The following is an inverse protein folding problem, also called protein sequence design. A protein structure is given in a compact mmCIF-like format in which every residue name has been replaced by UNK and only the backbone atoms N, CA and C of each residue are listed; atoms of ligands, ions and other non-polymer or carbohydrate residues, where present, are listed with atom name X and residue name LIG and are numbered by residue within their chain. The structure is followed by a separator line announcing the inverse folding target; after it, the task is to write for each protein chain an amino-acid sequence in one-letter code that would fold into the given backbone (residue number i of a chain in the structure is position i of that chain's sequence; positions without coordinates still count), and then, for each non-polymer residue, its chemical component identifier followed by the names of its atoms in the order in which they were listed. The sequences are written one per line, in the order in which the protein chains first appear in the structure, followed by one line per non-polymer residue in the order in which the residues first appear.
data_IF_757084778691
#
_entry.id   IF_757084778691
#
_cell.length_a   1.000
_cell.length_b   1.000
_cell.length_c   1.000
_cell.angle_alpha   90.00
_cell.angle_beta   90.00
_cell.angle_gamma   90.00
#
_symmetry.space_group_name_H-M   'P 1'
#
loop_
_entity.id
_entity.type
_entity.pdbx_description
1 polymer ?
#
# COMPACT_ATOMS: atom_id res chain seq x y z
N UNK A 1 -10.88 -10.89 -11.60
CA UNK A 1 -8.99 -10.12 -10.76
C UNK A 1 -9.68 -9.13 -10.37
N UNK A 2 -9.54 -8.28 -9.47
CA UNK A 2 -9.38 -7.32 -9.10
C UNK A 2 -8.86 -6.21 -10.38
N UNK A 3 -9.64 -4.99 -10.63
CA UNK A 3 -9.18 -4.60 -11.41
C UNK A 3 -8.09 -3.69 -11.38
N UNK A 4 -7.15 -2.62 -12.26
CA UNK A 4 -6.01 -2.15 -11.77
C UNK A 4 -6.90 -0.74 -10.97
N UNK A 5 -7.45 -0.46 -11.57
CA UNK A 5 -8.22 0.77 -10.71
C UNK A 5 -8.14 0.18 -9.78
N UNK A 6 -9.04 -0.53 -8.96
CA UNK A 6 -9.47 -1.58 -7.55
C UNK A 6 -7.99 -2.07 -7.06
N UNK A 7 -6.48 -2.40 -7.48
CA UNK A 7 -5.58 -2.44 -6.88
C UNK A 7 -4.89 -1.08 -6.30
N UNK A 8 -5.12 -0.43 -7.44
CA UNK A 8 -4.32 1.14 -7.28
C UNK A 8 -4.88 2.00 -6.13
N UNK A 9 -6.49 2.09 -5.73
CA UNK A 9 -6.80 2.42 -4.51
C UNK A 9 -6.41 1.53 -3.78
N UNK A 10 -6.65 0.55 -3.30
CA UNK A 10 -6.06 -0.04 -2.21
C UNK A 10 -4.54 0.39 -1.71
N UNK A 11 -3.45 0.21 -3.01
CA UNK A 11 -2.68 0.31 -2.60
C UNK A 11 -2.17 1.93 -2.25
N UNK A 12 -3.51 3.37 -2.22
CA UNK A 12 -3.26 4.56 -2.56
C UNK A 12 -3.58 4.44 -0.73
N UNK A 13 -4.81 3.73 -0.38
CA UNK A 13 -5.26 3.90 0.70
C UNK A 13 -4.08 3.42 1.80
N UNK A 14 -3.25 2.20 2.21
CA UNK A 14 -1.97 1.45 2.69
C UNK A 14 -0.72 2.55 2.27
N UNK A 15 -0.54 3.49 1.65
CA UNK A 15 0.71 4.29 0.95
C UNK A 15 -0.04 5.24 2.48
N UNK A 16 -1.57 6.15 2.69
CA UNK A 16 -1.77 7.06 3.58
C UNK A 16 -1.40 6.53 4.60
N UNK A 17 -1.73 5.11 4.83
CA UNK A 17 -1.73 4.29 6.03
C UNK A 17 0.13 4.27 6.61
N UNK A 18 0.53 3.91 5.66
CA UNK A 18 2.29 3.82 5.73
C UNK A 18 2.63 5.63 6.28
N UNK A 19 2.46 6.21 5.70
CA UNK A 19 3.25 7.70 5.55
C UNK A 19 2.80 7.99 7.27
N UNK A 20 1.01 8.28 7.64
CA UNK A 20 0.87 8.68 8.93
C UNK A 20 1.62 7.91 9.73
N UNK A 21 1.42 6.69 9.93
CA UNK A 21 2.18 5.81 10.70
C UNK A 21 3.66 5.99 11.02
N UNK A 22 4.59 6.32 9.52
CA UNK A 22 6.18 6.28 9.75
C UNK A 22 6.07 7.56 10.70
N UNK A 23 5.32 9.17 9.97
CA UNK A 23 5.50 10.27 10.52
C UNK A 23 5.46 10.40 11.88
N UNK A 24 4.28 9.83 12.69
CA UNK A 24 4.04 9.71 13.98
C UNK A 24 5.15 8.54 14.67
N UNK A 25 5.58 7.67 14.10
CA UNK A 25 6.95 6.90 14.63
C UNK A 25 8.18 7.85 14.63
N UNK A 26 8.68 8.80 13.66
CA UNK A 26 9.42 9.35 13.75
C UNK A 26 9.59 10.87 14.85
N UNK A 27 8.43 10.91 14.73
CA UNK A 27 7.79 12.68 15.78
C UNK A 27 8.08 11.95 17.02
N UNK A 28 7.41 11.05 17.60
CA UNK A 28 7.79 10.60 19.40
C UNK A 28 7.85 9.26 19.52
N UNK A 29 8.79 8.34 18.33
CA UNK A 29 8.89 6.77 18.92
C UNK A 29 7.92 6.15 19.02
N UNK A 30 6.48 6.19 18.54
CA UNK A 30 5.80 5.76 18.86
C UNK A 30 5.80 4.36 18.39
N UNK A 31 5.92 3.02 19.03
CA UNK A 31 6.12 1.55 18.65
C UNK A 31 4.84 1.21 17.75
N UNK A 32 4.08 1.22 18.31
CA UNK A 32 2.46 0.70 17.83
C UNK A 32 2.59 1.64 16.59
N UNK A 33 2.83 3.03 16.20
CA UNK A 33 2.96 3.79 15.11
C UNK A 33 3.64 3.15 13.79
N UNK A 34 5.10 2.52 14.53
CA UNK A 34 6.09 2.11 13.97
C UNK A 34 5.32 0.28 13.25
N UNK A 35 4.88 -0.20 14.25
CA UNK A 35 4.29 -1.46 13.70
C UNK A 35 3.38 -1.57 12.30
N UNK A 36 2.34 -0.65 12.74
CA UNK A 36 1.41 -0.02 11.72
C UNK A 36 1.95 0.25 10.24
N UNK A 37 2.60 0.99 10.73
CA UNK A 37 3.89 1.32 9.05
C UNK A 37 4.89 0.30 8.11
N UNK A 38 4.96 -0.32 9.27
CA UNK A 38 5.80 -1.78 8.49
C UNK A 38 4.53 -2.63 7.82
N UNK A 39 3.44 -2.90 8.81
CA UNK A 39 2.30 -3.76 8.14
C UNK A 39 1.87 -3.32 6.76
N UNK A 40 1.38 -1.77 6.84
CA UNK A 40 0.85 -1.09 5.58
C UNK A 40 1.57 -1.64 4.61
N UNK A 41 3.00 -1.01 4.64
CA UNK A 41 3.79 -1.27 3.41
C UNK A 41 4.28 -3.10 3.04
N UNK A 42 3.93 -3.66 4.01
CA UNK A 42 4.05 -5.02 4.05
C UNK A 42 2.93 -5.80 2.80
N UNK A 43 1.04 -5.17 3.44
CA UNK A 43 0.69 -5.34 2.15
C UNK A 43 1.08 -4.76 1.29
N UNK A 44 0.80 -3.24 1.23
CA UNK A 44 1.28 -3.36 -0.37
C UNK A 44 2.46 -4.22 -1.33
N UNK A 45 3.37 -4.28 -0.54
CA UNK A 45 4.29 -5.55 -1.38
C UNK A 45 3.23 -6.75 -1.94
N UNK A 46 2.33 -7.24 -1.36
CA UNK A 46 1.62 -8.16 -2.18
C UNK A 46 0.84 -8.02 -2.94
N UNK A 47 0.27 -6.63 -3.53
CA UNK A 47 -0.70 -6.64 -4.06
C UNK A 47 0.16 -5.74 -5.40
N UNK A 48 1.36 -5.05 -5.21
CA UNK A 48 1.96 -3.94 -6.11
C UNK A 48 1.87 -5.11 -7.61
N UNK A 49 2.08 -6.23 -7.52
CA UNK A 49 2.63 -7.52 -8.56
C UNK A 49 1.57 -7.93 -9.37
N UNK A 50 0.42 -7.92 -8.49
CA UNK A 50 -1.22 -7.94 -9.26
C UNK A 50 -1.37 -6.65 -9.58
N UNK A 51 -0.88 -5.51 -9.34
CA UNK A 51 -1.61 -4.28 -9.90
C UNK A 51 -0.51 -4.42 -11.22
N UNK A 52 0.30 -4.95 -11.45
CA UNK A 52 1.17 -4.37 -12.46
C UNK A 52 0.79 -5.54 -13.75
N UNK A 53 -0.09 -6.55 -13.09
CA UNK A 53 -0.26 -7.64 -14.05
C UNK A 53 -1.60 -7.29 -14.93
N UNK A 54 -2.59 -6.45 -14.17
CA UNK A 54 -4.13 -6.16 -13.94
C UNK A 54 -3.99 -5.01 -15.19
N UNK A 55 -3.03 -3.73 -14.94
CA UNK A 55 -2.57 -2.78 -15.60
C UNK A 55 -2.32 -3.59 -17.38
N UNK A 56 -0.91 -4.07 -16.87
CA UNK A 56 -0.51 -4.23 -18.87
C UNK A 56 -2.15 -5.69 -19.24
N UNK A 57 -2.70 -6.63 -18.46
CA UNK A 57 -3.79 -7.24 -19.20
C UNK A 57 -4.69 -6.14 -19.81
N UNK A 58 -5.46 -5.20 -18.87
CA UNK A 58 -6.14 -3.82 -19.49
C UNK A 58 -5.85 -3.28 -20.45
N UNK A 59 -4.36 -2.91 -20.98
CA UNK A 59 -3.49 -2.19 -21.87
C UNK A 59 -3.88 -2.71 -22.98
N UNK A 60 -4.48 -3.70 -23.39
CA UNK A 60 -4.31 -4.75 -24.20
C UNK A 60 -5.67 -5.04 -24.30
N UNK A 61 -6.84 -4.75 -24.28
CA UNK A 61 -8.43 -4.37 -24.31
C UNK A 61 -8.63 -3.70 -24.98
#
# INVERSE_FOLDING_TARGET
MASAQQLYDQIADLFVDFQENHEKFIFNQNKAAGRRARKAIGEIKKIITEYRKASVAESKL
#
